data_IF_299209879681
#
_entry.id   IF_299209879681
#
_cell.length_a   1.000
_cell.length_b   1.000
_cell.length_c   1.000
_cell.angle_alpha   90.00
_cell.angle_beta   90.00
_cell.angle_gamma   90.00
#
_symmetry.space_group_name_H-M   'P 1'
#
loop_
_entity.id
_entity.type
_entity.pdbx_description
1 polymer ?
#
# COMPACT_ATOMS: atom_id res chain seq x y z
N UNK A 1 50.06 -1.75 -26.33
CA UNK A 1 49.54 -1.07 -27.19
C UNK A 1 48.41 -0.48 -27.27
N UNK A 2 48.66 1.16 -26.54
CA UNK A 2 49.70 2.23 -26.99
C UNK A 2 48.58 3.06 -28.34
N UNK A 3 47.25 3.62 -28.00
CA UNK A 3 47.34 5.30 -28.47
C UNK A 3 46.12 5.46 -27.94
N UNK A 4 46.07 6.56 -27.14
CA UNK A 4 46.34 7.82 -27.58
C UNK A 4 44.90 8.12 -28.19
N UNK A 5 44.01 9.50 -27.64
CA UNK A 5 44.44 10.82 -27.27
C UNK A 5 43.37 11.76 -26.65
N UNK A 6 43.56 12.53 -25.64
CA UNK A 6 43.25 13.90 -25.33
C UNK A 6 41.30 14.06 -24.92
N UNK A 7 41.38 14.46 -24.36
CA UNK A 7 40.11 15.66 -23.36
C UNK A 7 39.93 17.53 -24.22
N UNK A 8 38.70 17.65 -23.85
CA UNK A 8 39.22 19.52 -23.87
C UNK A 8 37.82 19.57 -22.95
N UNK A 9 38.21 20.46 -21.73
CA UNK A 9 37.65 21.25 -21.03
C UNK A 9 37.49 22.33 -21.70
N UNK A 10 35.85 23.14 -21.76
CA UNK A 10 35.54 24.64 -21.74
C UNK A 10 34.42 25.08 -21.27
N UNK A 11 34.53 25.76 -20.04
CA UNK A 11 32.81 26.55 -19.56
C UNK A 11 32.93 27.76 -20.37
N UNK A 12 32.07 28.99 -20.31
CA UNK A 12 31.89 30.36 -20.11
C UNK A 12 30.28 30.93 -20.62
N UNK A 13 29.78 31.50 -19.17
CA UNK A 13 28.94 32.25 -19.74
C UNK A 13 29.56 33.78 -20.52
N UNK A 14 27.99 34.32 -21.37
CA UNK A 14 27.58 36.01 -21.25
C UNK A 14 26.44 36.12 -22.16
N UNK A 15 25.54 36.42 -21.65
CA UNK A 15 24.20 37.71 -21.67
C UNK A 15 24.69 38.25 -22.71
N UNK A 16 23.25 38.59 -23.71
CA UNK A 16 23.19 40.12 -24.09
C UNK A 16 21.62 40.40 -24.93
N UNK A 17 21.14 41.51 -24.11
CA UNK A 17 19.71 42.30 -24.32
C UNK A 17 19.66 42.92 -25.24
N UNK A 18 18.34 42.73 -26.20
CA UNK A 18 18.17 44.06 -26.60
C UNK A 18 16.77 45.06 -26.79
N UNK A 19 16.76 45.84 -26.08
CA UNK A 19 15.56 46.75 -26.17
C UNK A 19 15.31 47.63 -27.46
N UNK A 20 14.31 48.12 -28.40
CA UNK A 20 14.00 49.24 -28.64
C UNK A 20 12.22 49.08 -28.99
N UNK A 21 11.90 51.22 -29.05
CA UNK A 21 10.71 51.26 -28.68
C UNK A 21 10.26 52.00 -30.26
N UNK A 22 9.32 52.31 -30.31
CA UNK A 22 8.23 53.54 -30.99
C UNK A 22 8.31 53.52 -32.01
N UNK A 23 7.33 53.52 -32.89
CA UNK A 23 6.31 55.03 -33.35
C UNK A 23 5.03 54.90 -34.10
N UNK A 24 4.13 55.34 -33.74
CA UNK A 24 2.71 55.95 -33.96
C UNK A 24 2.55 56.89 -35.12
N UNK A 25 1.77 56.53 -35.99
CA UNK A 25 1.19 57.78 -36.74
C UNK A 25 0.41 57.32 -37.69
N UNK A 26 -0.84 58.00 -38.28
CA UNK A 26 -2.26 57.54 -38.94
C UNK A 26 -2.52 58.38 -40.22
N UNK A 27 -3.75 57.75 -40.89
CA UNK A 27 -4.84 58.94 -41.85
C UNK A 27 -4.58 58.84 -43.25
N UNK A 28 -5.76 58.83 -44.22
CA UNK A 28 -6.98 58.86 -44.25
C UNK A 28 -7.48 58.24 -45.30
N UNK A 29 -8.82 57.60 -45.24
CA UNK A 29 -9.97 58.07 -46.10
C UNK A 29 -10.16 58.34 -47.66
N UNK A 30 -10.92 58.03 -48.00
CA UNK A 30 -12.37 57.71 -48.31
C UNK A 30 -12.73 57.31 -49.85
N UNK A 31 -13.81 56.41 -49.68
CA UNK A 31 -14.47 55.98 -51.43
C UNK A 31 -15.10 54.25 -51.34
N UNK A 32 -16.10 54.49 -51.00
CA UNK A 32 -16.98 53.01 -50.95
C UNK A 32 -17.55 53.05 -52.33
N UNK A 33 -17.84 51.27 -53.01
CA UNK A 33 -18.61 50.99 -53.61
C UNK A 33 -18.91 49.42 -53.71
N UNK A 34 -20.45 49.71 -53.84
CA UNK A 34 -21.16 48.34 -53.48
C UNK A 34 -20.39 46.67 -53.82
N UNK A 35 -20.95 45.61 -53.19
CA UNK A 35 -20.62 44.22 -53.09
C UNK A 35 -21.37 43.82 -54.47
N UNK A 36 -20.81 42.64 -55.18
CA UNK A 36 -21.82 41.66 -55.44
C UNK A 36 -21.34 40.08 -54.68
N UNK A 37 -22.79 39.70 -54.96
CA UNK A 37 -22.97 38.02 -54.35
C UNK A 37 -22.54 36.95 -55.47
N UNK A 38 -21.84 35.84 -54.57
CA UNK A 38 -22.21 34.40 -55.06
C UNK A 38 -20.72 34.03 -55.94
N UNK A 39 -20.12 32.91 -55.53
CA UNK A 39 -19.99 31.68 -56.05
C UNK A 39 -19.41 30.83 -55.51
N UNK A 40 -19.70 29.74 -54.83
CA UNK A 40 -19.28 28.20 -54.40
C UNK A 40 -18.12 27.61 -55.03
N UNK A 41 -16.73 27.52 -54.88
CA UNK A 41 -15.63 25.98 -55.20
C UNK A 41 -15.22 25.58 -54.13
N UNK A 42 -14.78 24.53 -53.49
CA UNK A 42 -13.71 24.09 -52.27
C UNK A 42 -12.44 23.79 -52.47
N UNK A 43 -11.68 24.51 -51.62
CA UNK A 43 -10.26 24.31 -51.31
C UNK A 43 -9.93 22.66 -50.62
N UNK A 44 -8.76 21.65 -51.36
CA UNK A 44 -8.49 20.78 -50.78
C UNK A 44 -8.16 20.73 -49.28
N UNK A 45 -8.23 19.37 -48.96
CA UNK A 45 -8.19 18.72 -47.72
C UNK A 45 -6.69 18.51 -47.33
N UNK A 46 -5.72 19.13 -46.83
CA UNK A 46 -5.08 18.89 -45.78
C UNK A 46 -5.53 17.52 -45.19
N UNK A 47 -5.12 16.32 -45.50
CA UNK A 47 -4.61 15.40 -44.58
C UNK A 47 -4.05 15.78 -43.50
N UNK A 48 -4.55 15.86 -42.16
CA UNK A 48 -3.99 15.49 -40.81
C UNK A 48 -3.65 14.02 -40.81
N UNK A 49 -2.40 14.01 -40.39
CA UNK A 49 -1.84 12.90 -39.87
C UNK A 49 -2.40 12.73 -38.99
N UNK A 50 -3.13 11.89 -37.88
CA UNK A 50 -3.36 11.47 -36.82
C UNK A 50 -2.63 11.35 -35.53
N UNK A 51 -2.25 12.51 -35.06
CA UNK A 51 -1.50 12.37 -33.81
C UNK A 51 -1.86 11.39 -32.91
N UNK A 52 -1.86 10.49 -32.98
CA UNK A 52 -2.04 9.37 -31.66
C UNK A 52 -2.15 10.03 -30.54
N UNK A 53 -3.36 9.85 -29.77
CA UNK A 53 -3.54 10.77 -28.59
C UNK A 53 -2.33 10.11 -27.64
N UNK A 54 -1.92 11.19 -26.85
CA UNK A 54 -0.75 11.00 -25.71
C UNK A 54 -1.57 9.82 -25.08
N UNK A 55 -0.26 8.66 -25.12
CA UNK A 55 -0.20 7.38 -24.68
C UNK A 55 -0.57 7.38 -22.83
N UNK A 56 -1.69 6.94 -22.68
CA UNK A 56 -1.98 7.12 -21.12
C UNK A 56 -0.88 6.62 -20.15
N UNK A 57 0.22 7.98 -19.74
CA UNK A 57 0.94 7.73 -19.17
C UNK A 57 0.78 6.95 -17.77
N UNK A 58 -0.15 6.54 -17.57
CA UNK A 58 -0.08 6.03 -15.82
C UNK A 58 -0.56 4.36 -16.49
N UNK A 59 -2.03 4.04 -17.28
CA UNK A 59 -1.27 2.31 -17.64
C UNK A 59 -0.45 1.73 -17.78
N UNK A 60 0.31 2.71 -18.59
CA UNK A 60 1.97 2.50 -19.02
C UNK A 60 2.87 2.28 -17.76
N UNK A 61 2.78 2.92 -16.38
CA UNK A 61 3.59 2.50 -15.80
C UNK A 61 3.12 1.74 -14.71
N UNK A 62 2.19 1.06 -14.65
CA UNK A 62 1.63 -0.29 -14.13
C UNK A 62 2.02 -1.66 -14.58
N UNK A 63 3.74 -1.89 -14.44
CA UNK A 63 4.50 -2.80 -15.35
C UNK A 63 4.08 -4.61 -14.15
N UNK A 64 3.48 -4.46 -13.17
CA UNK A 64 2.89 -5.58 -12.22
C UNK A 64 1.93 -5.90 -12.72
N UNK A 65 1.41 -5.20 -13.88
CA UNK A 65 -0.13 -6.05 -14.41
C UNK A 65 0.51 -7.05 -15.31
N UNK A 66 1.37 -6.40 -16.26
CA UNK A 66 2.06 -8.03 -17.08
C UNK A 66 3.38 -8.75 -16.41
N UNK A 67 4.15 -8.33 -15.95
CA UNK A 67 5.12 -9.01 -14.97
C UNK A 67 5.20 -9.80 -14.03
N UNK A 68 3.88 -10.01 -13.10
CA UNK A 68 3.53 -10.47 -12.11
C UNK A 68 2.55 -11.40 -12.54
N UNK A 69 1.65 -11.46 -13.68
CA UNK A 69 0.82 -12.44 -14.11
C UNK A 69 -0.79 -11.80 -14.40
N UNK A 70 -1.10 -10.80 -13.68
CA UNK A 70 -2.32 -10.63 -13.50
C UNK A 70 -2.70 -10.49 -15.01
N UNK A 71 -2.49 -9.73 -15.93
CA UNK A 71 -3.17 -9.96 -17.26
C UNK A 71 -3.52 -11.40 -17.41
N UNK A 72 -2.44 -12.27 -17.13
CA UNK A 72 -2.93 -13.83 -18.02
C UNK A 72 -3.87 -14.67 -16.83
N UNK A 73 -3.64 -13.80 -15.41
CA UNK A 73 -4.96 -14.02 -14.76
C UNK A 73 -6.49 -13.96 -15.42
N UNK A 74 -6.21 -12.54 -15.75
CA UNK A 74 -7.63 -11.91 -15.91
C UNK A 74 -8.81 -13.09 -17.27
N UNK A 75 -7.42 -14.06 -17.74
CA UNK A 75 -8.79 -15.05 -18.64
C UNK A 75 -8.97 -16.01 -17.81
N UNK A 76 -9.12 -16.18 -16.81
CA UNK A 76 -9.89 -16.94 -16.01
C UNK A 76 -10.93 -16.49 -14.81
N UNK A 77 -10.56 -15.00 -14.35
CA UNK A 77 -10.87 -14.11 -13.63
C UNK A 77 -10.56 -12.75 -13.22
N UNK A 78 -12.13 -11.41 -13.20
CA UNK A 78 -11.62 -10.71 -12.82
C UNK A 78 -11.95 -9.80 -11.32
N UNK A 79 -12.28 -11.04 -11.17
CA UNK A 79 -12.59 -10.70 -9.13
C UNK A 79 -14.18 -9.93 -9.07
N UNK A 80 -14.86 -11.02 -10.43
CA UNK A 80 -16.69 -10.56 -10.25
C UNK A 80 -16.95 -11.51 -9.21
N UNK A 81 -17.86 -10.91 -8.43
CA UNK A 81 -18.85 -11.37 -7.41
C UNK A 81 -17.92 -11.43 -5.92
N UNK A 82 -16.93 -10.89 -5.75
CA UNK A 82 -15.96 -10.58 -4.62
C UNK A 82 -15.96 -9.10 -4.78
N UNK A 83 -16.22 -9.23 -2.95
CA UNK A 83 -16.39 -8.09 -1.90
C UNK A 83 -15.12 -8.24 -1.12
N UNK A 84 -14.36 -6.81 -1.32
CA UNK A 84 -12.96 -6.46 -0.50
C UNK A 84 -13.18 -5.22 -0.49
N UNK A 85 -13.30 -5.11 1.38
CA UNK A 85 -13.21 -4.12 2.12
C UNK A 85 -11.89 -3.87 2.60
N UNK A 86 -11.62 -2.14 2.49
CA UNK A 86 -10.58 -1.30 2.38
C UNK A 86 -10.78 -0.44 3.71
N UNK A 87 -9.91 -1.09 5.07
CA UNK A 87 -9.55 -0.57 6.50
C UNK A 87 -8.38 0.44 5.68
N UNK A 88 -8.83 1.54 5.82
CA UNK A 88 -7.47 3.09 5.58
C UNK A 88 -8.30 4.41 5.94
N UNK A 89 -7.62 5.56 5.07
CA UNK A 89 -7.99 6.69 5.01
C UNK A 89 -9.89 7.45 4.37
N UNK A 90 -10.40 6.47 4.02
CA UNK A 90 -11.58 6.26 3.06
C UNK A 90 -11.86 6.06 1.53
N UNK A 91 -12.08 5.91 0.64
CA UNK A 91 -11.83 6.32 -0.64
C UNK A 91 -12.67 7.66 -1.48
N UNK A 92 -12.23 8.03 -1.91
CA UNK A 92 -13.19 8.77 -2.92
C UNK A 92 -13.40 7.63 -3.96
N UNK A 93 -14.90 7.63 -3.83
CA UNK A 93 -15.88 6.54 -4.87
C UNK A 93 -16.25 6.94 -5.96
N UNK A 94 -16.04 8.52 -6.32
CA UNK A 94 -16.70 9.47 -7.20
C UNK A 94 -15.22 9.86 -8.40
N UNK A 95 -13.68 9.13 -7.86
CA UNK A 95 -13.00 8.98 -8.66
C UNK A 95 -13.54 8.60 -10.44
N UNK A 96 -13.17 8.83 -11.47
CA UNK A 96 -13.63 7.91 -12.77
C UNK A 96 -13.04 6.56 -12.87
N UNK A 97 -11.63 5.91 -12.42
CA UNK A 97 -11.54 5.43 -12.05
C UNK A 97 -12.06 4.56 -10.98
N UNK A 98 -12.73 4.54 -10.49
CA UNK A 98 -13.41 3.66 -9.40
C UNK A 98 -14.87 3.60 -9.13
N UNK A 99 -15.32 4.45 -10.12
CA UNK A 99 -16.96 5.13 -9.99
C UNK A 99 -17.50 3.50 -10.25
N UNK A 100 -18.85 3.16 -9.54
CA UNK A 100 -19.62 1.78 -9.02
C UNK A 100 -18.73 1.21 -9.00
N UNK A 101 -17.60 0.79 -8.30
CA UNK A 101 -16.88 -0.06 -7.29
C UNK A 101 -16.77 0.17 -5.99
N UNK A 102 -17.32 1.16 -5.36
CA UNK A 102 -17.45 1.51 -3.95
C UNK A 102 -18.79 0.93 -3.75
N UNK A 103 -19.55 0.40 -3.24
CA UNK A 103 -20.77 -0.25 -3.30
C UNK A 103 -21.41 -0.06 -1.31
N UNK A 104 -20.36 0.64 -1.02
CA UNK A 104 -20.91 0.45 1.05
C UNK A 104 -19.56 1.13 1.55
N UNK A 105 -19.97 1.17 2.84
CA UNK A 105 -18.95 1.89 3.73
C UNK A 105 -19.40 2.59 4.52
N UNK A 106 -18.39 2.68 5.90
CA UNK A 106 -18.65 3.47 7.47
C UNK A 106 -17.15 4.09 7.59
N UNK A 107 -17.40 5.14 8.52
CA UNK A 107 -16.98 5.28 9.30
C UNK A 107 -16.39 5.16 11.32
N UNK A 108 -15.42 4.57 11.21
CA UNK A 108 -15.56 4.16 12.45
C UNK A 108 -14.39 4.99 13.64
N UNK A 109 -13.89 6.05 12.89
CA UNK A 109 -13.28 7.46 13.22
C UNK A 109 -14.15 8.41 13.97
N UNK A 110 -15.57 9.04 13.90
CA UNK A 110 -16.36 9.71 14.15
C UNK A 110 -15.85 11.00 13.31
N UNK A 111 -14.80 11.18 12.79
CA UNK A 111 -14.83 12.42 11.59
C UNK A 111 -15.01 12.60 10.45
N UNK A 112 -15.53 10.90 9.67
CA UNK A 112 -15.46 11.17 8.56
C UNK A 112 -16.82 11.01 8.10
N UNK A 113 -17.31 10.93 6.88
CA UNK A 113 -18.59 10.66 5.96
C UNK A 113 -19.01 9.20 6.56
N UNK A 114 -20.38 9.35 7.56
CA UNK A 114 -21.17 7.81 7.25
C UNK A 114 -21.08 6.91 6.39
N UNK A 115 -20.54 6.90 5.52
CA UNK A 115 -20.65 6.04 4.10
C UNK A 115 -18.57 5.95 3.97
N UNK A 116 -17.99 6.02 4.78
CA UNK A 116 -16.39 6.41 4.63
C UNK A 116 -15.90 6.45 3.06
N UNK A 117 -16.90 7.39 2.60
CA UNK A 117 -16.61 7.67 0.55
C UNK A 117 -15.78 9.10 0.79
N UNK A 118 -15.55 9.72 2.31
CA UNK A 118 -14.93 11.08 1.97
C UNK A 118 -13.71 10.74 2.84
N UNK A 119 -12.48 10.47 2.38
CA UNK A 119 -11.10 10.88 2.83
C UNK A 119 -10.62 11.60 4.20
N UNK A 120 -10.28 11.23 4.95
CA UNK A 120 -9.76 11.94 6.27
C UNK A 120 -8.50 11.42 6.36
N UNK A 121 -8.32 12.66 7.49
CA UNK A 121 -6.79 12.49 8.13
C UNK A 121 -5.71 12.76 7.07
N UNK A 122 -4.33 12.80 7.94
CA UNK A 122 -3.24 13.47 6.62
C UNK A 122 -2.89 11.90 5.56
N UNK A 123 -2.15 12.12 5.01
CA UNK A 123 -2.40 11.63 4.33
C UNK A 123 -3.99 11.03 3.59
N UNK A 124 -4.77 11.82 3.85
CA UNK A 124 -6.13 11.43 3.50
C UNK A 124 -6.19 10.98 1.97
N UNK A 125 -5.36 10.87 0.66
CA UNK A 125 -5.34 10.17 -0.74
C UNK A 125 -5.28 8.43 -0.42
N UNK A 126 -4.40 8.11 0.69
CA UNK A 126 -4.27 6.39 0.58
C UNK A 126 -5.18 5.51 0.28
N UNK A 127 -6.34 5.98 1.31
CA UNK A 127 -7.36 5.10 0.58
C UNK A 127 -7.62 4.87 -0.78
N UNK A 128 -7.69 5.68 -1.68
CA UNK A 128 -8.05 6.09 -3.07
C UNK A 128 -6.95 5.69 -3.72
N UNK A 129 -5.96 5.38 -3.02
CA UNK A 129 -4.59 5.40 -4.07
C UNK A 129 -4.43 3.68 -3.70
N UNK A 130 -4.72 3.06 -2.63
CA UNK A 130 -5.01 1.80 -2.16
C UNK A 130 -6.25 1.40 -3.12
N UNK A 131 -6.76 1.35 -3.24
CA UNK A 131 -8.82 0.77 -3.47
C UNK A 131 -8.14 0.94 -4.98
N UNK A 132 -7.47 1.70 -5.94
CA UNK A 132 -7.56 2.01 -7.65
C UNK A 132 -6.58 0.66 -7.85
N UNK A 133 -5.49 0.83 -7.06
CA UNK A 133 -4.57 -0.49 -7.55
C UNK A 133 -5.34 -2.23 -7.70
N UNK A 134 -6.10 -1.91 -6.16
CA UNK A 134 -6.63 -3.14 -6.31
C UNK A 134 -8.04 -3.26 -7.20
N UNK A 135 -9.17 -2.46 -7.31
CA UNK A 135 -10.01 -2.60 -8.33
C UNK A 135 -10.46 -1.42 -8.96
N UNK A 136 -9.46 -0.49 -9.19
CA UNK A 136 -9.69 0.36 -10.17
C UNK A 136 -10.16 -0.21 -11.61
N UNK A 137 -11.07 0.33 -12.37
CA UNK A 137 -11.42 -0.12 -14.27
C UNK A 137 -11.02 1.00 -15.05
N UNK A 138 -10.60 1.55 -14.57
CA UNK A 138 -10.08 2.58 -15.65
C UNK A 138 -10.78 3.52 -16.10
N UNK A 139 -10.97 4.24 -17.16
CA UNK A 139 -12.09 5.15 -17.23
C UNK A 139 -11.57 5.21 -18.87
N UNK A 140 -12.97 5.66 -19.52
CA UNK A 140 -12.90 6.19 -21.35
C UNK A 140 -11.48 7.29 -21.07
N UNK A 141 -10.58 7.56 -22.46
CA UNK A 141 -9.88 8.40 -22.43
C UNK A 141 -10.41 10.20 -22.72
N UNK A 142 -11.43 10.06 -22.60
CA UNK A 142 -12.40 11.34 -22.56
C UNK A 142 -12.93 11.48 -21.29
N UNK A 143 -12.19 10.89 -19.94
CA UNK A 143 -12.89 11.35 -18.84
C UNK A 143 -14.39 10.55 -18.37
N UNK A 144 -14.97 10.03 -18.92
CA UNK A 144 -15.86 9.62 -19.11
C UNK A 144 -15.95 8.43 -17.96
N UNK A 145 -16.70 8.28 -16.64
CA UNK A 145 -16.88 7.18 -16.11
C UNK A 145 -17.18 5.61 -16.61
N UNK A 146 -16.17 4.98 -16.69
CA UNK A 146 -16.59 3.69 -16.80
C UNK A 146 -15.80 3.03 -16.95
N UNK A 147 -15.30 1.44 -17.39
CA UNK A 147 -14.76 0.57 -17.71
C UNK A 147 -13.76 1.17 -18.87
N UNK A 148 -12.11 1.33 -19.04
CA UNK A 148 -12.15 1.96 -20.07
C UNK A 148 -10.56 1.98 -20.13
N UNK A 149 -9.46 2.41 -21.47
CA UNK A 149 -8.34 1.95 -21.35
C UNK A 149 -7.36 3.21 -21.11
N UNK A 150 -7.81 4.28 -20.25
CA UNK A 150 -7.33 5.51 -19.61
C UNK A 150 -7.14 5.43 -18.02
N UNK A 151 -5.99 5.81 -17.25
CA UNK A 151 -6.08 5.58 -15.91
C UNK A 151 -5.98 4.52 -15.32
N UNK A 152 -6.34 4.61 -14.17
CA UNK A 152 -5.45 3.24 -13.27
C UNK A 152 -6.62 2.13 -13.54
N UNK A 153 -6.00 1.01 -13.82
CA UNK A 153 -6.52 -0.38 -13.73
C UNK A 153 -6.21 -1.24 -12.71
N UNK A 154 -6.78 -1.42 -11.64
CA UNK A 154 -6.73 -2.58 -10.99
C UNK A 154 -6.13 -4.20 -10.97
N UNK A 155 -6.01 -4.82 -10.49
CA UNK A 155 -5.28 -6.37 -10.28
C UNK A 155 -6.76 -7.20 -10.18
N UNK A 156 -7.77 -6.40 -9.48
CA UNK A 156 -9.17 -6.88 -9.89
C UNK A 156 -10.16 -6.17 -9.58
N UNK A 157 -9.98 -6.06 -11.33
CA UNK A 157 -11.00 -4.85 -11.83
C UNK A 157 -12.46 -5.08 -11.72
N UNK A 158 -13.09 -5.99 -11.65
CA UNK A 158 -14.45 -6.44 -11.46
C UNK A 158 -14.63 -6.66 -10.31
N UNK A 159 -13.97 -6.54 -8.98
CA UNK A 159 -14.39 -6.67 -7.49
C UNK A 159 -15.01 -5.30 -7.13
N UNK A 160 -15.97 -5.81 -6.00
CA UNK A 160 -16.68 -4.72 -5.20
C UNK A 160 -15.64 -4.30 -4.17
N UNK A 161 -15.64 -3.00 -3.64
CA UNK A 161 -15.16 -2.27 -3.09
C UNK A 161 -16.24 -1.95 -1.34
N UNK A 162 -15.84 -2.07 0.35
CA UNK A 162 -16.50 -1.54 0.51
C UNK A 162 -15.26 -0.36 1.60
N UNK A 163 -15.87 0.49 1.43
CA UNK A 163 -15.38 1.74 2.28
C UNK A 163 -14.99 1.80 3.55
N UNK A 164 -14.00 1.62 4.29
CA UNK A 164 -14.23 1.54 5.83
C UNK A 164 -13.05 2.70 6.63
N UNK A 165 -13.50 4.11 6.99
CA UNK A 165 -12.36 4.78 6.99
C UNK A 165 -12.50 4.93 8.61
N UNK A 166 -10.45 5.12 8.84
CA UNK A 166 -10.35 4.74 10.21
C UNK A 166 -9.41 6.36 9.96
N UNK A 167 -9.13 7.36 11.07
CA UNK A 167 -7.90 8.23 11.89
C UNK A 167 -6.75 7.11 12.05
N UNK A 168 -5.92 7.61 11.04
CA UNK A 168 -4.27 7.26 11.60
C UNK A 168 -3.56 8.81 11.31
N UNK A 169 -2.68 8.27 12.51
CA UNK A 169 -2.02 9.78 13.35
C UNK A 169 -2.08 9.67 14.61
N UNK A 170 -1.89 10.94 15.13
CA UNK A 170 -1.42 11.45 16.28
C UNK A 170 -3.39 11.51 17.05
N UNK A 171 -2.96 11.50 18.17
CA UNK A 171 -4.18 11.37 18.91
C UNK A 171 -5.33 12.64 18.84
N UNK A 172 -5.73 12.91 18.52
CA UNK A 172 -7.12 13.75 18.17
C UNK A 172 -7.99 14.09 19.57
N UNK A 173 -8.39 15.11 20.17
CA UNK A 173 -9.60 14.62 21.07
C UNK A 173 -11.01 14.27 20.65
N UNK A 174 -11.35 13.33 21.53
CA UNK A 174 -12.72 12.97 21.14
C UNK A 174 -12.65 12.59 19.36
N UNK A 175 -11.47 11.44 19.02
CA UNK A 175 -11.08 10.86 18.26
C UNK A 175 -10.75 9.56 18.78
N UNK A 176 -11.55 8.00 19.12
CA UNK A 176 -11.14 7.31 19.24
C UNK A 176 -9.72 6.70 18.70
N UNK A 177 -8.71 6.41 19.69
CA UNK A 177 -7.49 5.32 19.14
C UNK A 177 -7.63 4.43 18.18
N UNK A 178 -6.59 4.58 17.10
CA UNK A 178 -6.59 3.63 15.67
C UNK A 178 -6.60 2.02 16.41
N UNK A 179 -6.40 2.06 17.88
CA UNK A 179 -6.16 0.69 18.62
C UNK A 179 -7.90 0.02 19.05
N UNK A 180 -8.75 1.49 19.22
CA UNK A 180 -9.99 1.19 19.10
C UNK A 180 -10.99 0.61 18.26
N UNK A 181 -10.52 1.22 16.94
CA UNK A 181 -10.77 1.22 15.96
C UNK A 181 -11.07 0.28 14.93
N UNK A 182 -9.60 -0.21 15.10
CA UNK A 182 -9.45 -1.09 14.15
C UNK A 182 -10.52 -2.81 14.05
N UNK A 183 -10.49 -3.29 15.52
CA UNK A 183 -11.63 -4.32 15.44
C UNK A 183 -13.14 -3.67 15.09
N UNK A 184 -13.47 -2.82 15.70
CA UNK A 184 -14.65 -2.20 14.36
C UNK A 184 -14.99 -1.89 13.71
N UNK A 185 -13.74 -1.73 12.85
CA UNK A 185 -13.67 -1.76 11.43
C UNK A 185 -13.73 -3.60 11.00
N UNK A 186 -12.55 -4.14 11.46
CA UNK A 186 -12.68 -5.59 11.26
C UNK A 186 -14.21 -6.45 11.22
N UNK A 187 -14.91 -6.29 12.82
CA UNK A 187 -16.47 -7.07 12.73
C UNK A 187 -17.34 -6.14 11.75
N UNK A 188 -17.15 -5.20 11.20
CA UNK A 188 -18.01 -4.34 10.35
C UNK A 188 -18.13 -5.17 9.20
N UNK A 189 -16.84 -4.68 8.54
CA UNK A 189 -16.50 -5.70 7.30
C UNK A 189 -16.98 -6.66 7.07
N UNK A 190 -16.12 -7.28 8.25
CA UNK A 190 -17.48 -8.95 7.95
C UNK A 190 -18.50 -9.39 8.03
N UNK A 191 -19.28 -8.21 8.66
CA UNK A 191 -20.74 -8.33 8.98
C UNK A 191 -21.23 -7.90 7.50
N UNK A 192 -20.48 -7.01 6.95
CA UNK A 192 -21.12 -6.50 5.49
C UNK A 192 -20.63 -7.26 4.19
N UNK A 193 -20.24 -8.64 4.57
CA UNK A 193 -20.19 -9.52 3.65
C UNK A 193 -18.64 -9.72 2.62
N UNK A 194 -18.05 -8.75 3.83
CA UNK A 194 -16.71 -9.03 2.44
C UNK A 194 -16.03 -10.13 2.72
N UNK A 195 -15.39 -10.62 1.51
CA UNK A 195 -14.82 -11.81 1.53
C UNK A 195 -13.34 -11.74 1.72
N UNK A 196 -12.79 -10.69 2.09
CA UNK A 196 -11.08 -10.31 1.92
C UNK A 196 -11.28 -8.65 2.68
N UNK A 197 -9.90 -8.75 3.57
CA UNK A 197 -10.35 -7.45 4.30
C UNK A 197 -8.79 -7.07 4.04
N UNK A 198 -8.57 -5.74 2.79
CA UNK A 198 -7.61 -5.37 3.12
C UNK A 198 -7.13 -4.20 3.92
N UNK A 199 -5.71 -4.49 4.44
CA UNK A 199 -5.51 -3.87 5.61
C UNK A 199 -3.98 -2.62 5.52
N UNK A 200 -3.99 -1.81 4.47
CA UNK A 200 -3.02 -1.08 3.97
C UNK A 200 -2.53 -0.13 5.49
N UNK A 201 -2.36 -0.82 6.23
CA UNK A 201 -1.93 0.46 7.91
C UNK A 201 -1.14 -0.89 8.58
N UNK A 202 -0.28 -0.41 9.42
CA UNK A 202 0.69 -0.67 10.76
C UNK A 202 0.91 0.00 11.48
N UNK A 203 1.38 -0.85 12.98
CA UNK A 203 1.36 -0.62 13.99
C UNK A 203 3.28 -0.49 14.35
N UNK A 204 3.76 0.22 14.66
CA UNK A 204 5.46 0.10 14.60
C UNK A 204 5.74 -1.12 15.86
N UNK A 205 4.26 -1.73 16.55
CA UNK A 205 4.56 -2.93 17.86
C UNK A 205 4.16 -4.09 17.06
N UNK A 206 5.15 -5.20 17.38
CA UNK A 206 4.97 -6.68 17.26
C UNK A 206 3.61 -7.03 17.74
N UNK A 207 3.47 -6.62 19.03
CA UNK A 207 2.30 -7.30 19.68
C UNK A 207 1.12 -6.68 19.17
N UNK A 208 -0.12 -6.89 19.55
CA UNK A 208 -1.50 -6.34 19.48
C UNK A 208 -2.29 -6.47 20.88
N UNK A 209 -3.14 -5.51 20.81
CA UNK A 209 -4.02 -5.29 22.30
C UNK A 209 -5.34 -6.72 22.16
N UNK A 210 -5.15 -7.30 23.08
CA UNK A 210 -6.16 -8.20 23.41
C UNK A 210 -7.91 -7.72 23.08
N UNK A 211 -8.05 -6.64 22.56
CA UNK A 211 -9.33 -6.50 22.23
C UNK A 211 -9.58 -6.72 20.43
N UNK A 212 -8.63 -7.13 19.95
CA UNK A 212 -8.41 -7.70 18.40
C UNK A 212 -8.76 -9.15 18.38
N UNK A 213 -8.47 -9.81 19.65
CA UNK A 213 -8.82 -11.27 18.86
C UNK A 213 -10.16 -11.68 18.82
N UNK A 214 -10.92 -10.83 19.31
CA UNK A 214 -12.48 -11.11 19.25
C UNK A 214 -12.95 -11.08 17.51
N UNK A 215 -12.02 -9.73 17.01
CA UNK A 215 -12.44 -9.62 15.77
C UNK A 215 -11.94 -9.89 14.57
N UNK A 216 -10.50 -10.31 14.71
CA UNK A 216 -9.87 -10.93 13.68
C UNK A 216 -9.72 -12.37 14.30
N UNK A 217 -10.52 -13.16 15.13
CA UNK A 217 -10.91 -14.30 14.98
C UNK A 217 -12.39 -14.87 14.70
N UNK A 218 -13.33 -13.62 14.76
CA UNK A 218 -14.75 -13.44 13.71
C UNK A 218 -14.64 -13.34 12.68
N UNK A 219 -12.77 -12.62 11.86
CA UNK A 219 -13.01 -12.87 10.48
C UNK A 219 -12.79 -14.30 10.15
N UNK A 220 -11.39 -14.95 10.86
CA UNK A 220 -11.09 -16.49 10.80
C UNK A 220 -12.50 -17.24 10.52
N UNK A 221 -13.35 -17.05 11.50
CA UNK A 221 -14.42 -17.85 11.54
C UNK A 221 -15.60 -17.73 10.71
N UNK A 222 -15.66 -16.55 9.97
CA UNK A 222 -16.36 -16.29 8.67
C UNK A 222 -15.99 -16.95 7.76
N UNK A 223 -14.54 -17.02 7.80
CA UNK A 223 -13.85 -17.53 6.36
C UNK A 223 -13.58 -15.99 5.22
N UNK A 224 -12.78 -15.17 5.82
CA UNK A 224 -12.86 -13.61 5.53
C UNK A 224 -11.31 -13.72 5.88
N UNK A 225 -10.19 -13.72 4.76
CA UNK A 225 -9.03 -13.43 4.36
C UNK A 225 -8.51 -12.27 5.26
N UNK A 226 -7.83 -11.68 5.91
CA UNK A 226 -7.02 -10.78 6.08
C UNK A 226 -5.83 -10.63 5.45
N UNK A 227 -5.88 -9.29 4.28
CA UNK A 227 -4.32 -9.06 4.37
C UNK A 227 -3.94 -8.14 4.39
N UNK A 228 -2.33 -7.73 4.96
CA UNK A 228 -1.98 -6.74 5.90
C UNK A 228 -0.34 -6.45 5.11
N UNK A 229 -0.82 -4.87 4.85
CA UNK A 229 1.48 -4.52 4.81
C UNK A 229 2.22 -5.04 5.94
N UNK A 230 2.97 -5.20 5.65
CA UNK A 230 4.48 -5.41 6.37
C UNK A 230 5.02 -3.92 7.31
N UNK A 231 4.64 -2.95 6.80
CA UNK A 231 5.88 -2.12 6.97
C UNK A 231 7.11 -1.61 6.28
N UNK A 232 6.63 -0.23 6.75
CA UNK A 232 7.87 0.52 5.83
C UNK A 232 8.62 0.90 6.71
N UNK A 233 10.39 0.35 6.55
CA UNK A 233 11.54 1.12 7.28
C UNK A 233 11.67 2.76 7.31
N UNK A 234 11.27 3.47 6.35
CA UNK A 234 11.22 5.06 6.43
C UNK A 234 10.04 5.47 7.32
N UNK A 235 9.03 4.55 7.48
CA UNK A 235 8.07 5.21 7.98
C UNK A 235 8.77 4.96 9.82
N UNK A 236 9.61 3.97 10.03
CA UNK A 236 9.84 3.55 11.22
C UNK A 236 9.86 2.66 11.73
N UNK A 237 9.51 1.55 10.81
CA UNK A 237 8.98 0.04 11.09
C UNK A 237 10.16 -1.01 10.05
N UNK A 238 10.98 -1.28 11.68
CA UNK A 238 11.90 -1.95 10.98
C UNK A 238 11.89 -3.80 11.23
N UNK A 239 10.36 -3.60 11.83
CA UNK A 239 9.82 -5.17 11.87
C UNK A 239 8.62 -5.80 11.73
N UNK A 240 8.08 -6.37 11.31
CA UNK A 240 6.47 -6.50 10.46
C UNK A 240 5.60 -6.54 12.16
N UNK A 241 4.57 -5.23 11.55
CA UNK A 241 3.95 -5.30 13.04
C UNK A 241 2.62 -5.37 13.03
N UNK A 242 1.87 -5.34 14.16
CA UNK A 242 -0.03 -5.32 13.77
C UNK A 242 -0.40 -4.98 13.18
N UNK A 243 -1.21 -5.07 12.26
CA UNK A 243 -1.96 -6.59 12.53
C UNK A 243 -0.73 -8.03 11.81
N UNK A 244 0.38 -7.30 10.72
CA UNK A 244 1.20 -8.61 10.05
C UNK A 244 1.56 -9.36 10.90
N UNK A 245 1.38 -8.92 12.22
CA UNK A 245 1.74 -10.67 13.44
C UNK A 245 1.08 -11.48 13.59
N UNK A 246 -0.35 -11.22 13.83
CA UNK A 246 -1.45 -12.08 13.81
C UNK A 246 -1.67 -13.23 12.70
N UNK A 247 -1.70 -14.29 13.77
CA UNK A 247 -1.75 -15.75 13.05
C UNK A 247 -3.47 -15.89 11.80
N UNK A 248 -3.22 -16.35 10.72
CA UNK A 248 -3.99 -16.34 9.70
C UNK A 248 -4.45 -15.18 9.03
N UNK A 249 -3.25 -13.92 9.21
CA UNK A 249 -3.06 -12.56 8.54
C UNK A 249 -1.89 -13.05 7.52
N UNK A 250 -2.60 -12.56 5.93
CA UNK A 250 -1.34 -12.76 4.87
C UNK A 250 -0.90 -11.74 4.76
N UNK A 251 0.53 -11.40 5.41
CA UNK A 251 1.12 -10.12 5.20
C UNK A 251 2.31 -10.15 3.88
N UNK A 252 2.30 -8.90 3.79
CA UNK A 252 2.67 -8.67 1.86
C UNK A 252 3.99 -7.74 2.41
N UNK A 253 5.16 -8.06 1.94
CA UNK A 253 6.36 -7.35 1.93
C UNK A 253 6.03 -6.68 0.40
N UNK A 254 7.25 -5.63 -0.06
CA UNK A 254 7.31 -4.87 -0.50
C UNK A 254 8.57 -4.72 -1.44
N UNK A 255 8.71 -4.97 -2.56
CA UNK A 255 9.38 -4.76 -4.14
C UNK A 255 9.88 -3.77 -4.59
N UNK A 256 10.90 -3.51 -4.74
CA UNK A 256 11.35 -2.65 -6.08
C UNK A 256 10.73 -2.82 -7.47
N UNK A 257 10.98 -1.92 -8.65
CA UNK A 257 10.98 -2.44 -10.01
C UNK A 257 11.74 -3.27 -10.43
N UNK A 258 12.79 -3.68 -9.95
CA UNK A 258 13.70 -5.07 -10.13
C UNK A 258 13.12 -6.15 -9.23
N UNK A 259 12.46 -6.12 -8.83
CA UNK A 259 11.87 -6.96 -7.90
C UNK A 259 12.36 -7.52 -6.56
N UNK A 260 13.50 -6.91 -6.16
CA UNK A 260 14.61 -6.49 -4.94
C UNK A 260 13.19 -6.14 -3.73
N UNK A 261 13.91 -6.74 -2.63
CA UNK A 261 13.09 -6.40 -1.15
C UNK A 261 13.50 -4.38 -1.33
N UNK A 262 12.51 -3.65 -1.45
CA UNK A 262 12.77 -2.47 -1.21
C UNK A 262 13.26 -1.85 0.07
N UNK A 263 14.65 -1.17 0.11
CA UNK A 263 15.01 -0.70 1.44
C UNK A 263 14.10 -0.32 2.23
N UNK A 264 13.79 1.29 2.04
CA UNK A 264 12.49 1.88 2.24
C UNK A 264 11.55 1.23 2.59
N UNK A 265 10.59 1.23 1.14
CA UNK A 265 9.00 0.89 1.34
C UNK A 265 9.01 -0.44 1.86
N UNK A 266 9.93 -1.22 2.37
CA UNK A 266 8.98 -2.37 3.19
C UNK A 266 10.27 -2.44 4.33
N UNK A 267 10.16 -3.91 4.86
CA UNK A 267 10.05 -4.28 6.44
C UNK A 267 10.72 -5.80 6.33
N UNK A 268 11.31 -6.31 7.77
CA UNK A 268 11.17 -7.92 7.83
C UNK A 268 10.36 -8.39 8.85
N UNK A 269 10.01 -9.62 8.60
CA UNK A 269 9.52 -10.34 9.80
C UNK A 269 9.28 -11.74 9.55
N UNK A 270 9.41 -12.52 10.34
CA UNK A 270 9.26 -14.15 10.40
C UNK A 270 7.23 -14.18 9.29
N UNK A 271 6.27 -12.86 9.98
CA UNK A 271 5.34 -13.54 9.49
C UNK A 271 5.08 -12.94 8.53
N UNK A 272 6.39 -12.26 7.36
CA UNK A 272 6.25 -11.96 6.00
C UNK A 272 5.65 -13.56 4.95
N UNK A 273 4.13 -13.20 4.30
CA UNK A 273 3.43 -14.76 3.61
C UNK A 273 4.34 -14.33 2.41
N UNK A 274 4.38 -13.81 1.94
CA UNK A 274 5.33 -13.02 0.21
C UNK A 274 5.39 -11.18 0.04
N UNK A 275 5.59 -11.50 -0.90
CA UNK A 275 6.37 -9.96 -1.60
C UNK A 275 5.61 -9.60 -3.01
N UNK A 276 5.26 -8.68 -3.05
CA UNK A 276 4.96 -8.08 -4.43
C UNK A 276 5.26 -6.63 -4.53
N UNK A 277 4.75 -5.70 -5.56
CA UNK A 277 5.92 -4.63 -6.36
C UNK A 277 4.91 -3.27 -4.81
N UNK A 278 5.97 -2.28 -4.50
CA UNK A 278 5.50 -1.60 -3.90
C UNK A 278 6.66 -0.23 -3.89
N UNK A 279 7.35 -0.27 -5.11
CA UNK A 279 8.27 1.09 -4.93
C UNK A 279 8.82 1.29 -6.63
N UNK A 280 8.33 2.11 -7.87
CA UNK A 280 7.27 2.86 -7.50
C UNK A 280 5.72 2.05 -7.57
N UNK A 281 4.66 3.02 -7.47
CA UNK A 281 3.37 2.41 -7.63
C UNK A 281 2.26 3.84 -8.17
N UNK A 282 2.02 3.30 -8.88
CA UNK A 282 0.91 4.56 -9.88
C UNK A 282 -0.28 4.19 -9.45
N UNK A 283 -1.56 4.96 -9.15
CA UNK A 283 -2.61 5.06 -8.62
C UNK A 283 -3.54 6.12 -8.64
N UNK A 284 -5.07 6.39 -8.01
CA UNK A 284 -5.72 7.55 -8.04
C UNK A 284 -5.60 8.27 -7.26
N UNK A 285 -5.70 9.06 -7.30
CA UNK A 285 -5.79 10.80 -6.32
C UNK A 285 -7.57 10.77 -5.86
N UNK A 286 -7.70 11.33 -4.65
CA UNK A 286 -9.05 11.93 -4.49
C UNK A 286 -9.28 12.98 -5.59
N UNK A 287 -10.51 13.79 -6.44
CA UNK A 287 -10.83 14.42 -6.94
C UNK A 287 -10.72 14.13 -8.60
N UNK A 288 -10.43 12.72 -9.09
CA UNK A 288 -10.02 13.49 -10.38
C UNK A 288 -8.11 13.02 -11.00
N UNK A 289 -7.65 13.11 -9.84
CA UNK A 289 -5.91 12.99 -10.35
C UNK A 289 -5.35 11.58 -10.08
N UNK A 290 -4.01 11.38 -10.24
CA UNK A 290 -2.90 10.62 -10.60
C UNK A 290 -1.79 10.78 -9.54
N UNK A 291 -1.10 9.93 -9.13
CA UNK A 291 0.35 10.13 -8.47
C UNK A 291 0.89 8.35 -8.22
N UNK A 292 2.35 9.12 -7.88
CA UNK A 292 3.04 8.04 -7.26
C UNK A 292 3.50 7.78 -5.78
N UNK A 293 3.61 6.75 -5.44
CA UNK A 293 3.74 6.15 -4.06
C UNK A 293 4.82 4.95 -3.74
N UNK A 294 5.31 5.00 -2.42
CA UNK A 294 6.20 3.94 -2.35
C UNK A 294 5.52 3.79 -1.06
N UNK A 295 5.49 2.16 -0.87
CA UNK A 295 5.57 1.38 0.63
C UNK A 295 4.56 0.47 0.30
N UNK A 296 4.94 -0.66 1.13
CA UNK A 296 3.87 -2.04 1.53
C UNK A 296 2.62 -1.90 1.22
N UNK A 297 2.00 -0.62 1.91
CA UNK A 297 0.33 -0.33 1.81
C UNK A 297 -0.06 0.01 0.44
N UNK A 298 1.16 -0.29 -0.76
CA UNK A 298 0.71 -0.94 -2.29
C UNK A 298 0.83 -1.96 -2.65
N UNK A 299 1.63 -2.86 -2.25
CA UNK A 299 1.51 -4.51 -1.77
C UNK A 299 0.82 -5.29 -1.59
N UNK A 300 0.26 -4.65 -0.68
CA UNK A 300 -0.86 -5.30 0.11
C UNK A 300 -2.07 -5.41 -0.44
N UNK A 301 -2.77 -3.72 -1.21
CA UNK A 301 -4.03 -4.22 -2.62
C UNK A 301 -3.45 -5.09 -3.78
N UNK A 302 -2.13 -5.53 -4.08
CA UNK A 302 -2.09 -6.21 -5.32
C UNK A 302 -2.40 -7.57 -4.84
N UNK A 303 -1.79 -8.29 -3.24
CA UNK A 303 -2.52 -9.69 -3.19
C UNK A 303 -4.07 -9.64 -2.80
N UNK A 304 -4.16 -8.53 -1.68
CA UNK A 304 -5.76 -8.79 -1.58
C UNK A 304 -6.96 -8.64 -2.93
N UNK A 305 -6.12 -7.96 -4.00
CA UNK A 305 -6.98 -8.20 -5.43
C UNK A 305 -6.60 -9.78 -6.15
N UNK A 306 -5.57 -10.12 -6.06
CA UNK A 306 -5.05 -11.82 -6.11
C UNK A 306 -5.96 -12.78 -5.54
N UNK A 307 -6.43 -12.41 -4.07
CA UNK A 307 -6.87 -13.40 -3.55
C UNK A 307 -8.37 -13.09 -4.10
N UNK A 308 -8.77 -11.76 -4.49
CA UNK A 308 -10.34 -11.49 -4.89
C UNK A 308 -9.99 -11.99 -6.62
N UNK A 309 -9.23 -12.52 -7.83
CA UNK A 309 -9.07 -13.37 -8.66
C UNK A 309 -9.57 -14.81 -8.40
N UNK A 310 -8.89 -15.61 -7.26
CA UNK A 310 -8.71 -17.03 -6.72
C UNK A 310 -10.11 -16.88 -6.43
N UNK A 311 -11.12 -16.39 -5.62
CA UNK A 311 -12.11 -16.03 -5.20
C UNK A 311 -13.57 -16.13 -6.21
N UNK A 312 -13.26 -15.43 -7.45
CA UNK A 312 -14.06 -15.40 -7.70
C UNK A 312 -14.30 -16.27 -9.18
N UNK A 313 -12.81 -17.32 -9.06
CA UNK A 313 -12.49 -18.14 -9.92
C UNK A 313 -13.12 -19.54 -9.34
N UNK A 314 -12.81 -19.55 -7.65
CA UNK A 314 -13.70 -20.46 -6.77
C UNK A 314 -13.92 -19.95 -5.90
N UNK A 315 -15.31 -19.70 -5.69
CA UNK A 315 -16.10 -18.92 -4.52
C UNK A 315 -16.68 -19.46 -3.62
N UNK A 316 -16.03 -21.02 -3.14
CA UNK A 316 -16.18 -21.96 -2.44
C UNK A 316 -14.84 -21.98 -1.52
N UNK A 317 -13.91 -21.77 -1.87
CA UNK A 317 -12.33 -22.04 -1.43
C UNK A 317 -12.22 -21.07 -0.52
N UNK A 318 -11.87 -21.86 0.49
CA UNK A 318 -11.96 -21.22 2.12
C UNK A 318 -10.49 -20.00 2.12
N UNK A 319 -10.96 -19.28 2.99
CA UNK A 319 -9.54 -18.79 3.50
C UNK A 319 -8.20 -19.00 3.29
N UNK A 320 -8.33 -19.86 4.25
CA UNK A 320 -6.85 -20.87 4.35
C UNK A 320 -6.20 -21.57 3.22
N UNK A 321 -7.10 -21.71 1.93
CA UNK A 321 -6.98 -22.03 0.74
C UNK A 321 -6.48 -21.26 -0.15
N UNK A 322 -7.23 -20.38 0.13
CA UNK A 322 -6.72 -19.07 -1.16
C UNK A 322 -5.36 -18.69 -0.39
N UNK A 323 -4.93 -18.70 0.99
CA UNK A 323 -3.60 -18.12 1.38
C UNK A 323 -2.41 -19.09 0.84
N UNK A 324 -3.14 -20.38 1.09
CA UNK A 324 -1.69 -21.27 1.11
C UNK A 324 -1.84 -21.37 -0.69
N UNK A 325 -2.36 -21.04 -1.48
CA UNK A 325 -2.26 -21.62 -3.14
C UNK A 325 -1.94 -20.29 -3.26
N UNK A 326 -1.96 -18.84 -2.80
CA UNK A 326 -1.20 -17.71 -2.97
C UNK A 326 0.30 -18.26 -2.72
N UNK A 327 0.85 -18.51 -1.45
CA UNK A 327 2.05 -18.93 -0.86
C UNK A 327 2.93 -20.27 -1.85
N UNK A 328 1.96 -20.84 -2.08
CA UNK A 328 2.33 -22.29 -2.98
C UNK A 328 3.06 -22.12 -3.99
N UNK A 329 2.49 -21.06 -4.60
CA UNK A 329 2.60 -20.56 -5.98
C UNK A 329 3.78 -19.74 -6.61
N UNK A 330 3.65 -19.15 -5.57
CA UNK A 330 4.97 -17.63 -5.06
C UNK A 330 6.39 -18.07 -5.83
N UNK A 331 6.85 -17.52 -6.45
CA UNK A 331 8.47 -17.64 -6.80
C UNK A 331 9.33 -17.44 -5.48
N UNK A 332 9.72 -18.52 -4.98
CA UNK A 332 10.92 -18.23 -4.47
C UNK A 332 11.83 -17.34 -4.53
N UNK A 333 12.52 -16.52 -3.37
CA UNK A 333 13.24 -15.20 -3.64
C UNK A 333 14.21 -15.40 -2.44
N UNK A 334 15.51 -15.28 -2.31
CA UNK A 334 16.09 -14.59 -1.08
C UNK A 334 16.84 -15.95 -0.81
N UNK A 335 16.59 -15.94 1.00
CA UNK A 335 17.05 -17.79 1.41
C UNK A 335 16.16 -18.46 0.84
N UNK A 336 16.50 -19.80 -0.12
CA UNK A 336 16.26 -20.78 0.11
C UNK A 336 14.79 -21.16 0.84
N UNK A 337 13.30 -21.14 0.28
CA UNK A 337 12.32 -21.82 1.42
C UNK A 337 11.51 -20.26 1.61
N UNK A 338 11.11 -20.33 3.41
CA UNK A 338 10.55 -18.81 3.46
C UNK A 338 11.53 -18.68 4.44
N UNK A 339 11.67 -17.19 3.90
CA UNK A 339 12.68 -16.24 4.96
C UNK A 339 11.88 -14.73 5.47
N UNK A 340 12.06 -14.23 5.92
CA UNK A 340 12.21 -13.08 6.88
C UNK A 340 11.70 -12.04 6.18
N UNK A 341 12.39 -12.09 4.74
CA UNK A 341 12.59 -10.41 3.44
C UNK A 341 11.01 -11.10 2.79
N UNK A 342 11.38 -12.40 1.78
CA UNK A 342 10.25 -12.50 0.94
C UNK A 342 9.30 -13.77 1.09
N UNK A 343 9.10 -13.90 2.82
CA UNK A 343 8.09 -14.64 2.67
C UNK A 343 8.20 -16.10 1.80
N UNK A 344 7.28 -16.89 1.63
CA UNK A 344 7.20 -17.71 0.59
C UNK A 344 7.56 -17.45 -0.66
N UNK A 345 8.22 -15.61 -1.07
CA UNK A 345 8.99 -15.90 -2.54
C UNK A 345 7.79 -14.89 -3.35
N UNK A 346 8.31 -14.16 -4.13
CA UNK A 346 7.47 -13.45 -5.13
C UNK A 346 5.81 -13.54 -5.51
N UNK A 347 4.55 -12.77 -5.33
CA UNK A 347 3.83 -13.48 -5.91
C UNK A 347 3.96 -13.74 -7.61
N UNK A 348 2.87 -15.12 -7.43
CA UNK A 348 3.08 -15.37 -9.42
C UNK A 348 0.85 -15.68 -9.43
N UNK A 349 0.40 -14.03 -9.92
CA UNK A 349 -0.87 -14.21 -10.40
C UNK A 349 -1.35 -15.42 -11.15
N UNK A 350 -0.58 -15.54 -12.39
CA UNK A 350 -1.10 -16.34 -13.13
C UNK A 350 -1.28 -18.01 -12.83
N UNK A 351 0.10 -18.24 -12.10
CA UNK A 351 0.00 -19.47 -11.33
C UNK A 351 -0.70 -19.63 -10.03
N UNK A 352 -0.98 -19.19 -9.29
CA UNK A 352 -1.67 -18.79 -8.56
C UNK A 352 -2.94 -18.90 -8.83
N UNK A 353 -3.48 -18.32 -9.78
CA UNK A 353 -5.44 -18.65 -10.51
C UNK A 353 -5.31 -20.16 -11.45
N UNK A 354 -4.12 -20.66 -11.88
CA UNK A 354 -4.38 -21.39 -12.79
C UNK A 354 -3.65 -22.91 -12.45
N UNK A 355 -2.71 -22.80 -11.25
CA UNK A 355 -2.09 -24.19 -11.30
C UNK A 355 -3.21 -25.22 -10.44
N UNK A 356 -2.76 -26.50 -10.62
CA UNK A 356 -3.36 -27.43 -9.47
C UNK A 356 -2.80 -28.04 -8.60
N UNK A 357 -3.17 -26.69 -7.07
CA UNK A 357 -2.19 -27.02 -5.55
C UNK A 357 -3.16 -28.15 -4.92
N UNK A 358 -2.88 -28.79 -4.17
CA UNK A 358 -3.25 -29.91 -3.33
C UNK A 358 -3.36 -28.91 -2.07
N UNK A 359 -5.60 -29.06 -1.90
CA UNK A 359 -5.76 -28.78 -0.83
C UNK A 359 -4.80 -29.21 0.54
N UNK A 360 -4.92 -28.06 1.49
CA UNK A 360 -3.82 -28.05 2.89
C UNK A 360 -4.94 -28.04 4.16
N UNK A 361 -5.06 -29.10 5.16
CA UNK A 361 -6.06 -29.07 5.87
C UNK A 361 -5.65 -28.13 6.60
N UNK A 362 -6.30 -27.23 7.52
CA UNK A 362 -5.70 -25.55 8.69
C UNK A 362 -5.11 -26.62 9.48
N UNK A 363 -3.60 -26.12 10.01
CA UNK A 363 -3.30 -26.71 10.87
C UNK A 363 -3.44 -26.08 12.31
N UNK A 364 -3.62 -27.16 13.13
CA UNK A 364 -4.38 -25.84 14.16
C UNK A 364 -3.38 -25.17 14.96
N UNK A 365 -1.97 -24.95 14.91
CA UNK A 365 -1.03 -23.93 15.39
C UNK A 365 -1.10 -22.75 14.22
N UNK A 366 -1.91 -22.84 12.87
CA UNK A 366 -2.08 -21.75 12.43
C UNK A 366 -3.53 -20.68 12.47
N UNK A 367 -3.88 -21.43 13.57
CA UNK A 367 -5.75 -20.89 13.78
C UNK A 367 -5.30 -20.21 14.76
N UNK A 368 -5.45 -18.29 15.06
CA UNK A 368 -5.95 -17.56 15.91
C UNK A 368 -6.14 -18.00 17.08
N UNK A 369 -7.43 -19.04 17.20
CA UNK A 369 -8.08 -19.64 18.31
C UNK A 369 -7.09 -20.77 18.99
N UNK A 370 -6.03 -20.99 18.69
CA UNK A 370 -5.33 -21.72 19.07
C UNK A 370 -3.90 -21.03 19.79
N UNK A 371 -3.65 -20.14 19.29
CA UNK A 371 -2.16 -18.92 18.78
C UNK A 371 -2.98 -18.34 20.67
N UNK A 372 -4.63 -17.91 20.74
CA UNK A 372 -5.17 -17.15 21.89
C UNK A 372 -4.57 -18.17 23.03
N UNK A 373 -5.42 -19.81 22.78
CA UNK A 373 -5.43 -20.60 23.75
C UNK A 373 -3.78 -20.41 24.46
N UNK A 374 -3.19 -20.43 23.49
CA UNK A 374 -1.33 -20.72 24.34
C UNK A 374 -1.05 -19.76 24.69
N UNK A 375 -1.38 -18.07 24.51
CA UNK A 375 -0.16 -17.03 24.43
C UNK A 375 -1.31 -16.36 25.30
N UNK A 376 -2.47 -15.92 25.42
CA UNK A 376 -3.28 -15.40 26.55
C UNK A 376 -3.66 -15.74 27.60
N UNK A 377 -2.92 -15.16 28.65
CA UNK A 377 -3.25 -16.15 30.09
C UNK A 377 -5.05 -15.87 30.17
N UNK A 378 -5.31 -17.32 30.33
CA UNK A 378 -6.50 -17.72 30.96
C UNK A 378 -6.84 -17.00 32.31
N UNK A 379 -7.88 -16.14 32.29
CA UNK A 379 -7.78 -15.29 33.72
C UNK A 379 -8.64 -16.55 34.93
N UNK A 380 -7.23 -16.54 35.58
CA UNK A 380 -8.18 -17.54 36.74
C UNK A 380 -9.01 -16.82 37.73
N UNK A 381 -10.17 -17.08 37.46
CA UNK A 381 -11.30 -16.46 38.47
C UNK A 381 -10.31 -17.18 39.63
N UNK A 382 -10.93 -16.18 40.55
CA UNK A 382 -10.10 -16.29 41.77
C UNK A 382 -10.83 -17.36 42.53
N UNK A 383 -9.79 -18.40 43.13
CA UNK A 383 -10.36 -19.48 43.84
C UNK A 383 -11.22 -19.26 44.53
N UNK A 384 -12.32 -19.84 44.09
CA UNK A 384 -13.69 -19.74 44.85
C UNK A 384 -13.26 -20.61 46.36
N UNK A 385 -13.64 -19.62 47.44
CA UNK A 385 -12.69 -20.74 48.54
C UNK A 385 -13.80 -21.79 49.29
N UNK A 386 -13.87 -22.91 48.75
CA UNK A 386 -14.46 -23.93 48.61
C UNK A 386 -14.46 -24.78 47.38
N UNK A 387 -13.70 -25.92 47.94
CA UNK A 387 -14.18 -27.47 47.83
C UNK A 387 -12.91 -28.43 47.30
N UNK A 388 -11.72 -28.50 48.42
CA UNK A 388 -10.61 -29.13 47.89
C UNK A 388 -11.49 -30.81 47.72
N UNK A 389 -11.32 -31.81 46.93
CA UNK A 389 -11.81 -33.02 46.48
C UNK A 389 -10.15 -33.58 47.16
N UNK A 390 -10.76 -34.16 48.43
CA UNK A 390 -9.46 -35.15 48.89
C UNK A 390 -9.32 -36.41 47.88
N UNK A 391 -8.34 -35.98 47.23
CA UNK A 391 -7.82 -37.54 46.24
C UNK A 391 -6.54 -38.06 47.39
N UNK A 392 -6.90 -39.39 47.25
CA UNK A 392 -6.09 -40.19 47.67
C UNK A 392 -4.42 -39.90 47.94
N UNK A 393 -3.89 -40.03 48.96
CA UNK A 393 -1.90 -39.37 49.01
C UNK A 393 -2.02 -40.84 48.92
N UNK A 394 -0.70 -40.44 47.62
CA UNK A 394 0.21 -41.23 47.13
C UNK A 394 1.00 -41.02 48.02
N UNK A 395 1.84 -42.70 48.22
CA UNK A 395 3.19 -42.75 48.84
C UNK A 395 4.58 -41.81 48.32
N UNK A 396 5.28 -41.59 49.47
CA UNK A 396 6.02 -40.48 48.95
C UNK A 396 7.52 -40.93 48.03
N UNK A 397 7.43 -40.10 47.16
CA UNK A 397 8.56 -39.69 46.03
C UNK A 397 9.90 -39.71 47.59
N UNK A 398 11.55 -39.78 47.11
CA UNK A 398 12.38 -39.98 47.67
C UNK A 398 13.03 -38.02 47.32
N UNK A 399 13.12 -37.70 48.63
CA UNK A 399 13.32 -36.30 48.47
C UNK A 399 14.88 -36.16 47.45
N UNK A 400 14.62 -35.37 46.38
CA UNK A 400 15.85 -34.64 46.00
C UNK A 400 16.60 -34.07 46.74
N UNK A 401 17.54 -34.38 47.03
CA UNK A 401 18.63 -33.37 47.75
C UNK A 401 19.33 -32.04 46.83
N UNK A 402 19.12 -30.83 47.09
CA UNK A 402 19.23 -30.30 46.33
C UNK A 402 20.72 -30.10 45.95
N UNK A 403 21.39 -30.29 44.63
CA UNK A 403 23.06 -29.94 44.40
C UNK A 403 23.02 -28.57 44.70
N UNK A 404 24.19 -29.00 45.36
CA UNK A 404 25.02 -27.07 46.12
C UNK A 404 24.64 -26.48 45.19
N UNK A 405 24.63 -24.95 45.34
CA UNK A 405 24.47 -24.18 44.64
C UNK A 405 26.05 -23.44 43.96
N UNK A 406 26.46 -23.08 42.64
CA UNK A 406 27.16 -22.89 42.60
C UNK A 406 27.34 -21.27 42.56
N UNK A 407 28.14 -20.62 42.90
CA UNK A 407 28.52 -18.97 43.17
C UNK A 407 27.84 -18.63 42.03
N UNK A 408 27.27 -17.47 41.72
CA UNK A 408 26.95 -16.50 40.91
C UNK A 408 28.48 -15.98 40.55
N UNK A 409 28.97 -16.71 38.88
CA UNK A 409 29.83 -16.25 38.14
C UNK A 409 29.59 -14.66 37.66
N UNK A 410 30.10 -13.90 38.39
CA UNK A 410 30.00 -12.06 37.82
C UNK A 410 29.74 -12.23 36.11
N UNK A 411 29.05 -11.69 35.44
CA UNK A 411 29.42 -11.23 34.07
C UNK A 411 29.92 -10.11 33.48
N UNK A 412 30.99 -10.49 32.92
CA UNK A 412 31.84 -9.23 32.71
C UNK A 412 31.23 -7.98 32.03
N UNK A 413 31.67 -6.78 32.64
CA UNK A 413 31.15 -5.12 32.35
C UNK A 413 31.02 -5.33 31.16
N UNK A 414 29.37 -4.49 30.69
CA UNK A 414 29.80 -4.06 29.55
C UNK A 414 30.22 -3.06 28.97
N UNK A 415 31.21 -3.51 27.55
CA UNK A 415 32.11 -2.39 27.43
C UNK A 415 30.76 -0.99 26.73
N UNK A 416 31.90 0.01 27.47
CA UNK A 416 30.84 1.00 27.45
C UNK A 416 31.33 1.89 25.68
N UNK A 417 30.36 2.23 25.27
CA UNK A 417 30.21 2.93 24.02
C UNK A 417 31.36 4.14 23.56
N UNK A 418 32.28 3.71 22.33
CA UNK A 418 33.06 4.63 22.45
C UNK A 418 32.75 5.79 21.87
N UNK A 419 33.29 7.00 22.61
CA UNK A 419 32.97 8.41 22.19
C UNK A 419 33.07 8.70 20.97
N UNK A 420 31.91 9.59 20.24
CA UNK A 420 32.04 9.62 18.94
C UNK A 420 33.13 10.62 18.93
N UNK A 421 33.89 10.98 18.24
CA UNK A 421 35.46 11.51 17.08
C UNK A 421 34.48 13.31 17.36
N UNK A 422 35.60 14.06 18.18
CA UNK A 422 34.77 14.95 18.65
C UNK A 422 35.13 15.91 17.35
N UNK A 423 33.99 16.42 16.29
CA UNK A 423 33.94 16.61 15.04
C UNK A 423 32.90 16.61 13.93
N UNK A 424 32.52 15.68 14.18
CA UNK A 424 31.32 15.13 13.25
C UNK A 424 29.85 15.93 13.26
N UNK A 425 29.34 16.41 14.62
CA UNK A 425 28.27 16.89 14.83
C UNK A 425 28.17 18.41 14.42
N UNK A 426 29.49 19.62 14.42
CA UNK A 426 29.33 20.46 14.02
C UNK A 426 29.03 20.78 12.48
N UNK A 427 29.87 19.67 11.81
CA UNK A 427 29.78 19.61 10.17
C UNK A 427 28.26 18.98 9.87
N UNK A 428 27.27 18.23 10.19
CA UNK A 428 26.12 17.83 9.75
C UNK A 428 25.20 19.25 10.22
N UNK A 429 24.88 19.69 11.15
CA UNK A 429 24.44 21.25 11.34
C UNK A 429 24.67 22.24 10.36
N UNK A 430 25.84 22.07 9.96
CA UNK A 430 26.36 23.42 8.72
C UNK A 430 25.67 23.05 7.60
N UNK A 431 26.11 21.48 7.23
CA UNK A 431 25.31 20.63 6.23
C UNK A 431 23.89 20.88 5.63
N UNK A 432 22.91 20.88 6.82
CA UNK A 432 21.35 20.81 6.94
C UNK A 432 21.07 22.08 6.94
N UNK A 433 21.52 23.27 7.37
CA UNK A 433 21.30 24.55 6.89
C UNK A 433 21.80 24.80 5.80
N UNK A 434 22.64 24.65 4.93
CA UNK A 434 23.22 24.85 3.66
C UNK A 434 22.51 24.39 2.83
N UNK A 435 21.86 22.92 2.83
CA UNK A 435 20.60 22.21 1.90
C UNK A 435 19.42 22.82 2.12
N UNK A 436 18.91 23.60 3.54
CA UNK A 436 17.57 24.21 3.75
C UNK A 436 17.88 25.61 3.02
N UNK A 437 18.97 26.61 3.14
CA UNK A 437 18.77 27.61 2.32
C UNK A 437 18.44 27.66 0.92
N UNK A 438 19.23 26.44 0.35
CA UNK A 438 19.54 26.14 -1.50
C UNK A 438 17.59 25.92 -1.62
N UNK A 439 17.47 24.97 -0.51
CA UNK A 439 15.67 24.71 -1.34
C UNK A 439 14.84 26.13 -1.33
N UNK A 440 15.14 26.80 0.38
CA UNK A 440 14.05 28.19 0.21
C UNK A 440 14.58 29.03 -0.99
N UNK A 441 15.62 29.31 -1.29
CA UNK A 441 16.66 29.90 -2.96
C UNK A 441 15.44 29.53 -4.16
N UNK A 442 15.52 27.71 -4.41
CA UNK A 442 14.62 26.99 -5.70
C UNK A 442 13.62 27.46 -5.05
N UNK A 443 12.53 27.70 -4.08
CA UNK A 443 11.45 27.68 -3.91
C UNK A 443 11.33 29.06 -4.32
N UNK A 444 11.90 29.97 -4.20
CA UNK A 444 11.72 31.53 -3.86
C UNK A 444 11.51 31.79 -5.84
N UNK A 445 12.80 30.82 -6.68
CA UNK A 445 12.79 31.07 -7.94
C UNK A 445 11.75 30.70 -8.82
N UNK A 446 10.91 29.42 -8.48
CA UNK A 446 9.84 28.86 -9.56
C UNK A 446 8.97 29.39 -9.04
N UNK A 447 8.42 30.04 -7.83
CA UNK A 447 7.19 31.11 -7.25
C UNK A 447 7.12 32.57 -8.11
N UNK A 448 8.72 32.98 -7.84
CA UNK A 448 8.41 34.37 -9.12
C UNK A 448 8.41 33.99 -10.41
N UNK A 449 8.96 32.62 -11.50
CA UNK A 449 8.69 32.41 -13.05
C UNK A 449 6.82 31.95 -12.38
N UNK A 450 6.81 31.07 -11.92
CA UNK A 450 4.82 30.90 -11.77
C UNK A 450 4.28 31.90 -12.02
N UNK A 451 4.48 32.89 -11.13
CA UNK A 451 3.85 34.70 -11.41
C UNK A 451 4.07 35.50 -12.48
N UNK A 452 5.02 35.15 -13.15
CA UNK A 452 5.75 36.02 -14.51
C UNK A 452 4.84 35.00 -15.59
N UNK A 453 5.01 33.94 -15.42
CA UNK A 453 4.03 33.47 -16.81
C UNK A 453 2.66 33.36 -16.62
N UNK A 454 1.75 34.16 -15.78
CA UNK A 454 0.29 34.59 -15.01
C UNK A 454 0.00 36.08 -15.34
N UNK A 455 0.68 37.03 -16.05
CA UNK A 455 0.68 37.96 -16.24
C UNK A 455 1.07 38.65 -17.59
#
# INVERSE_FOLDING_TARGET
MSSHLAGRRRGRTLIAALTLSLLAGPGLGVGAVAAPTESSTPSPSLSTDTVTEPEDLWRGQQFWLEEYGFTTAWERSRGEGVTVAVIDTGIDGTHPDLTGQVVGGTDVSGVGSSSGDQPIGEGSEHGTLVASVLAGHGHDPGGEPGPGDAGILGVAPEAQLLSISVHLGDDRPGVPPAEEQIPQAVRWAVDQGADIINMSLVSTRTDWPESWDEAFLYAEQNEVLVVAAAGNRASGTHTAGAPATIPGVLTVAGLDERGQASWDASTQGISIGVAAPADPLVGALPGGGHGIWSGTSGAAPLVAGLAALIRSADPQMPAHQVMHRIRATARDAGAPGEDPVYGHGIIDAAAAVTAEIPAVERAPQDSLAEWIRVNRRASVGEPSPGTTPAGPVAPGRPVVTAAPQGQPTALPPAAEPADPAPGLAPALLLGTLLAAAASVTAGVVVYRRSRRDTA
#
